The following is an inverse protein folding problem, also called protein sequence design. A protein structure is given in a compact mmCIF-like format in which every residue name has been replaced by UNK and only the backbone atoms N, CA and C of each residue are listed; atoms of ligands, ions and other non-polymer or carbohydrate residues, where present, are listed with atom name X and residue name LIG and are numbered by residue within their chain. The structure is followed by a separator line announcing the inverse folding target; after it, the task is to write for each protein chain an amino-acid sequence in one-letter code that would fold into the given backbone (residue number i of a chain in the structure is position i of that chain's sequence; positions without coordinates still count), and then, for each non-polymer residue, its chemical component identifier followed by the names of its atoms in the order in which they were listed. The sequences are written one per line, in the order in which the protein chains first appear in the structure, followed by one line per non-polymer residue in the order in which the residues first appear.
data_IF_829013779533
#
_entry.id   IF_829013779533
#
_cell.length_a   1.000
_cell.length_b   1.000
_cell.length_c   1.000
_cell.angle_alpha   90.00
_cell.angle_beta   90.00
_cell.angle_gamma   90.00
#
_symmetry.space_group_name_H-M   'P 1'
#
loop_
_entity.id
_entity.type
_entity.pdbx_description
1 polymer ?
#
# COMPACT_ATOMS: atom_id res chain seq x y z
N UNK A 1 0.84 -58.93 12.36
CA UNK A 1 1.99 -58.44 11.71
C UNK A 1 1.62 -57.18 10.92
N UNK A 2 1.80 -56.21 12.26
CA UNK A 2 1.21 -54.62 11.04
C UNK A 2 2.88 -54.16 11.26
N UNK A 3 2.70 -53.56 9.88
CA UNK A 3 3.97 -52.58 9.80
C UNK A 3 3.84 -51.17 9.95
N UNK A 4 4.43 -50.95 10.99
CA UNK A 4 5.10 -49.21 11.33
C UNK A 4 5.05 -48.45 10.02
N UNK A 5 4.71 -47.90 9.31
CA UNK A 5 4.88 -46.45 7.88
C UNK A 5 6.16 -45.51 9.16
N UNK A 6 7.28 -45.09 8.42
CA UNK A 6 7.93 -44.01 9.49
C UNK A 6 6.96 -42.70 8.73
N UNK A 7 6.66 -41.71 9.97
CA UNK A 7 5.84 -40.53 9.85
C UNK A 7 7.09 -39.59 8.78
N UNK A 8 6.91 -38.85 8.13
CA UNK A 8 7.80 -38.29 6.99
C UNK A 8 7.89 -36.37 7.84
N UNK A 9 8.74 -36.68 8.44
CA UNK A 9 9.23 -35.31 9.06
C UNK A 9 9.14 -34.00 8.42
N UNK A 10 8.35 -33.14 8.65
CA UNK A 10 7.56 -31.66 8.22
C UNK A 10 9.21 -30.88 7.96
N UNK A 11 9.31 -30.36 7.23
CA UNK A 11 10.68 -29.61 6.42
C UNK A 11 10.31 -27.71 7.48
N UNK A 12 10.05 -27.96 8.46
CA UNK A 12 9.76 -26.75 9.15
C UNK A 12 10.82 -26.61 10.52
N UNK A 13 11.91 -27.23 10.33
CA UNK A 13 12.42 -27.30 11.51
C UNK A 13 13.88 -26.05 11.82
N UNK A 14 13.76 -25.26 10.83
CA UNK A 14 14.31 -24.40 10.89
C UNK A 14 14.08 -22.77 11.17
N UNK A 15 13.22 -22.78 11.89
CA UNK A 15 12.59 -21.58 12.46
C UNK A 15 12.61 -21.44 14.19
N UNK A 16 14.18 -21.50 14.19
CA UNK A 16 13.92 -21.73 16.20
C UNK A 16 14.04 -20.84 17.05
N UNK A 17 14.12 -19.77 16.50
CA UNK A 17 14.45 -17.99 17.34
C UNK A 17 13.03 -17.48 18.01
N UNK A 18 12.13 -18.01 17.60
CA UNK A 18 10.81 -17.50 18.19
C UNK A 18 10.13 -18.46 19.32
N UNK A 19 10.82 -19.27 19.71
CA UNK A 19 10.48 -20.59 20.74
C UNK A 19 10.99 -19.74 22.27
N UNK A 20 11.49 -18.72 22.67
CA UNK A 20 11.96 -18.36 23.90
C UNK A 20 11.20 -17.28 24.16
N UNK A 21 10.13 -16.52 23.94
CA UNK A 21 8.72 -16.17 24.65
C UNK A 21 7.81 -16.80 24.82
N UNK A 22 8.11 -18.05 25.76
CA UNK A 22 6.83 -18.95 26.44
C UNK A 22 6.08 -18.31 27.55
N UNK A 23 5.39 -17.27 27.01
CA UNK A 23 4.37 -17.43 28.63
C UNK A 23 2.85 -16.72 28.19
N UNK A 24 1.92 -17.21 28.72
CA UNK A 24 0.61 -16.74 28.37
C UNK A 24 -0.22 -16.13 27.99
N UNK A 25 0.59 -15.18 27.09
CA UNK A 25 0.86 -13.69 26.82
C UNK A 25 0.39 -13.99 25.08
N UNK A 26 1.76 -14.68 24.48
CA UNK A 26 2.83 -14.61 23.30
C UNK A 26 1.84 -15.06 22.48
N UNK A 27 0.28 -16.09 22.56
CA UNK A 27 -0.55 -16.49 21.54
C UNK A 27 -1.30 -15.10 20.95
N UNK A 28 -1.63 -14.13 21.76
CA UNK A 28 -2.36 -12.88 21.16
C UNK A 28 -2.12 -12.42 20.10
N UNK A 29 -0.48 -12.68 19.49
CA UNK A 29 0.10 -12.40 18.43
C UNK A 29 -0.95 -13.14 17.07
N UNK A 30 -1.13 -14.17 17.38
CA UNK A 30 -1.76 -14.93 16.23
C UNK A 30 -3.03 -15.18 15.93
N UNK A 31 -3.65 -14.74 17.02
CA UNK A 31 -4.94 -14.76 17.31
C UNK A 31 -5.80 -13.27 16.51
N UNK A 32 -7.04 -13.58 15.73
CA UNK A 32 -7.62 -12.29 15.15
C UNK A 32 -7.79 -10.86 16.08
N UNK A 33 -8.41 -11.72 16.89
CA UNK A 33 -8.87 -10.18 18.16
C UNK A 33 -8.02 -10.46 19.27
N UNK A 34 -6.77 -10.96 18.80
CA UNK A 34 -5.69 -11.14 20.24
C UNK A 34 -5.08 -9.76 20.52
N UNK A 35 -5.08 -9.48 22.00
CA UNK A 35 -4.49 -7.74 22.36
C UNK A 35 -3.62 -7.92 22.94
N UNK A 36 -2.22 -8.24 21.87
CA UNK A 36 -0.94 -8.30 22.32
C UNK A 36 -0.34 -7.01 23.22
N UNK A 37 0.28 -7.30 23.67
CA UNK A 37 1.22 -5.88 24.97
C UNK A 37 1.51 -5.07 23.70
N UNK A 38 1.66 -3.79 24.20
CA UNK A 38 1.95 -2.53 22.59
C UNK A 38 3.54 -2.57 22.48
N UNK A 39 4.50 -3.19 23.44
CA UNK A 39 6.04 -3.64 22.92
C UNK A 39 6.50 -4.55 22.29
N UNK A 40 5.38 -5.46 21.62
CA UNK A 40 5.05 -6.81 21.10
C UNK A 40 4.36 -6.42 19.52
N UNK A 41 3.19 -5.75 19.50
CA UNK A 41 2.21 -5.25 18.85
C UNK A 41 3.31 -4.20 17.84
N UNK A 42 3.72 -3.55 18.53
CA UNK A 42 4.96 -2.40 17.79
C UNK A 42 5.75 -2.54 17.05
N UNK A 43 6.86 -3.14 17.19
CA UNK A 43 8.13 -3.74 16.14
C UNK A 43 7.03 -4.79 15.10
N UNK A 44 6.17 -5.57 15.23
CA UNK A 44 5.54 -6.14 14.19
C UNK A 44 4.79 -5.23 13.28
N UNK A 45 3.65 -4.61 13.64
CA UNK A 45 2.79 -3.09 13.50
C UNK A 45 3.85 -2.47 12.26
N UNK A 46 5.36 -2.47 12.87
CA UNK A 46 6.29 -1.19 12.24
C UNK A 46 6.40 -2.07 11.22
N UNK A 47 6.95 -3.09 11.34
CA UNK A 47 7.61 -4.41 10.24
C UNK A 47 6.30 -4.21 8.88
N UNK A 48 5.16 -4.42 9.13
CA UNK A 48 4.30 -4.28 7.84
C UNK A 48 4.00 -2.58 7.56
N UNK A 49 4.13 -1.66 8.38
CA UNK A 49 4.40 -0.27 8.01
C UNK A 49 5.70 -0.62 7.16
N UNK A 50 6.96 -0.93 7.30
CA UNK A 50 8.27 -0.92 6.24
C UNK A 50 7.75 -1.73 5.27
N UNK A 51 7.19 -2.35 5.26
CA UNK A 51 6.76 -3.37 4.01
C UNK A 51 6.19 -2.69 2.55
N UNK A 52 5.26 -1.47 3.12
CA UNK A 52 4.18 -0.94 2.22
C UNK A 52 4.64 0.82 2.14
N UNK A 53 5.72 1.20 2.83
CA UNK A 53 5.90 2.91 3.32
C UNK A 53 5.90 3.41 2.17
N UNK A 54 7.05 2.84 1.00
CA UNK A 54 7.08 3.37 -0.01
C UNK A 54 6.92 2.80 -1.35
N UNK A 55 6.07 1.56 -1.20
CA UNK A 55 4.97 1.44 -2.24
C UNK A 55 3.78 2.29 -2.13
N UNK A 56 3.71 2.50 -0.88
CA UNK A 56 2.66 4.07 -0.95
C UNK A 56 3.27 5.15 -1.15
N UNK A 57 4.22 5.78 -1.13
CA UNK A 57 4.48 7.39 -1.33
C UNK A 57 5.35 7.26 -2.95
N UNK A 58 5.72 6.24 -3.62
CA UNK A 58 6.29 6.75 -4.66
C UNK A 58 4.86 7.05 -5.65
N UNK A 59 3.75 6.22 -6.28
CA UNK A 59 2.86 6.37 -6.88
C UNK A 59 2.69 8.49 -7.04
N UNK A 60 2.81 8.62 -5.46
CA UNK A 60 2.35 10.40 -5.48
C UNK A 60 3.66 11.05 -5.90
N UNK A 61 4.86 10.57 -5.85
CA UNK A 61 6.07 11.25 -6.25
C UNK A 61 5.84 11.46 -7.54
N UNK A 62 5.70 10.26 -8.49
CA UNK A 62 5.79 10.43 -9.99
C UNK A 62 4.73 10.74 -10.03
N UNK A 63 3.03 11.64 -9.91
CA UNK A 63 2.53 12.16 -10.33
C UNK A 63 2.59 13.65 -10.07
N UNK A 64 2.83 13.94 -8.81
CA UNK A 64 3.99 14.93 -8.74
C UNK A 64 4.63 15.70 -9.24
N UNK A 65 5.62 14.77 -9.85
CA UNK A 65 6.78 15.01 -10.62
C UNK A 65 5.72 15.37 -12.49
N UNK A 66 5.18 14.73 -13.00
CA UNK A 66 4.53 14.36 -13.95
C UNK A 66 3.65 16.04 -13.93
N UNK A 67 2.71 16.05 -13.11
CA UNK A 67 2.09 17.44 -12.95
C UNK A 67 3.61 18.50 -12.56
N UNK A 68 4.60 18.50 -12.44
CA UNK A 68 5.08 19.77 -11.96
C UNK A 68 4.38 20.67 -11.05
N UNK A 69 4.57 19.54 -10.26
CA UNK A 69 3.90 20.76 -8.65
C UNK A 69 5.30 21.12 -7.91
N UNK A 70 4.78 21.85 -7.24
CA UNK A 70 5.80 22.62 -6.65
C UNK A 70 6.26 21.64 -5.17
N UNK A 71 7.56 22.09 -4.27
CA UNK A 71 7.93 21.16 -3.35
C UNK A 71 6.73 21.16 -1.85
N UNK A 72 5.62 22.19 -2.11
CA UNK A 72 4.60 22.43 -0.81
C UNK A 72 3.29 21.03 -1.33
N UNK A 73 3.02 21.45 -2.84
CA UNK A 73 2.12 20.49 -3.14
C UNK A 73 2.40 19.28 -3.12
N UNK A 74 3.60 18.73 -4.04
CA UNK A 74 4.33 17.76 -3.79
C UNK A 74 4.20 16.75 -2.34
N UNK A 75 5.01 17.48 -1.33
CA UNK A 75 4.99 17.21 -0.04
C UNK A 75 3.51 16.84 0.69
N UNK A 76 2.25 17.80 0.29
CA UNK A 76 0.85 17.51 0.97
C UNK A 76 0.81 16.52 0.14
N UNK A 77 0.60 16.04 -0.90
CA UNK A 77 0.33 14.89 -1.48
C UNK A 77 0.58 14.05 -1.11
N UNK A 78 2.18 13.04 -0.65
CA UNK A 78 2.56 12.62 0.26
C UNK A 78 2.54 12.15 1.61
N UNK A 79 1.98 13.53 2.22
CA UNK A 79 0.95 13.24 3.71
C UNK A 79 -0.33 13.13 3.53
N UNK A 80 -0.96 13.09 2.59
CA UNK A 80 -2.20 12.89 2.06
C UNK A 80 -2.20 11.60 1.81
N UNK A 81 -1.44 11.25 1.05
CA UNK A 81 -1.11 8.78 0.82
C UNK A 81 -0.66 8.34 2.15
N UNK A 82 -0.35 8.77 2.90
CA UNK A 82 0.06 8.46 4.57
C UNK A 82 -0.83 8.39 5.44
N UNK A 83 -1.50 9.51 5.28
CA UNK A 83 -2.71 9.52 6.03
C UNK A 83 -4.03 8.36 5.83
N UNK A 84 -4.43 8.84 4.15
CA UNK A 84 -5.33 8.02 3.63
C UNK A 84 -5.01 6.05 3.85
N UNK A 85 -3.58 6.15 3.57
CA UNK A 85 -3.85 4.68 3.96
C UNK A 85 -3.20 4.07 5.64
N UNK A 86 -3.31 5.14 6.50
CA UNK A 86 -3.56 4.60 8.16
C UNK A 86 -5.23 4.90 7.99
N UNK A 87 -5.65 5.53 7.85
CA UNK A 87 -7.55 5.57 8.01
C UNK A 87 -7.83 4.37 7.25
N UNK A 88 -7.49 4.62 6.00
CA UNK A 88 -7.89 3.02 4.74
C UNK A 88 -7.82 1.71 5.90
N UNK A 89 -6.20 1.31 6.80
CA UNK A 89 -6.15 0.38 7.49
C UNK A 89 -6.87 0.39 8.76
N UNK A 90 -6.77 1.47 9.63
CA UNK A 90 -8.00 1.64 10.59
C UNK A 90 -9.04 0.80 10.71
N UNK A 91 -9.68 1.51 9.26
CA UNK A 91 -10.94 0.97 9.08
C UNK A 91 -11.11 -0.55 8.59
N UNK A 92 -10.17 -0.89 7.47
CA UNK A 92 -10.22 -2.76 7.65
C UNK A 92 -9.81 -3.21 8.59
N UNK A 93 -8.94 -2.95 9.76
CA UNK A 93 -8.61 -3.58 11.01
C UNK A 93 -9.70 -3.80 11.77
N UNK A 94 -10.50 -2.61 11.88
CA UNK A 94 -11.32 -2.30 13.12
C UNK A 94 -12.78 -1.99 12.18
N UNK A 95 -13.46 -3.04 12.16
CA UNK A 95 -14.58 -3.19 11.17
C UNK A 95 -15.96 -2.16 11.73
N UNK A 96 -16.46 -1.74 11.23
CA UNK A 96 -17.56 -0.87 11.88
C UNK A 96 -18.99 -1.30 11.32
N UNK A 97 -19.96 -1.48 12.55
CA UNK A 97 -21.11 -2.78 12.31
C UNK A 97 -22.13 -1.61 12.19
N UNK A 98 -22.90 -1.41 10.87
CA UNK A 98 -24.31 -0.37 10.78
C UNK A 98 -25.60 -1.60 10.88
N UNK A 99 -25.99 -2.11 11.64
CA UNK A 99 -26.89 -3.40 11.74
C UNK A 99 -26.49 -4.78 11.18
N UNK A 100 -27.03 -5.02 10.13
CA UNK A 100 -26.03 -5.88 8.80
C UNK A 100 -25.50 -5.71 7.96
N UNK A 101 -24.95 -4.57 8.08
CA UNK A 101 -23.58 -4.16 6.91
C UNK A 101 -22.71 -4.17 7.89
N UNK A 102 -21.92 -4.17 7.27
CA UNK A 102 -20.31 -4.12 7.73
C UNK A 102 -19.17 -3.57 6.98
N UNK A 103 -18.56 -2.66 7.37
CA UNK A 103 -17.72 -1.76 7.08
C UNK A 103 -16.43 -2.15 7.52
N UNK A 104 -15.43 -2.21 6.33
CA UNK A 104 -14.34 -2.56 6.76
C UNK A 104 -14.20 -4.78 6.91
N UNK A 105 -13.21 -5.80 6.49
CA UNK A 105 -12.68 -6.96 6.20
C UNK A 105 -12.94 -7.33 8.00
N UNK A 106 -12.36 -6.89 8.70
CA UNK A 106 -11.64 -7.37 10.09
C UNK A 106 -10.54 -8.09 10.10
N UNK A 107 -10.03 -8.14 8.89
CA UNK A 107 -8.38 -9.09 8.30
C UNK A 107 -7.23 -8.33 8.61
N UNK A 108 -6.35 -9.06 9.20
CA UNK A 108 -4.90 -8.18 9.26
C UNK A 108 -4.66 -7.97 8.05
N UNK A 109 -5.20 -7.06 7.51
CA UNK A 109 -4.52 -6.85 6.06
C UNK A 109 -4.12 -4.90 6.02
N UNK A 110 -2.75 -4.67 5.38
CA UNK A 110 -2.36 -3.30 5.39
C UNK A 110 -3.18 -2.51 4.30
N UNK A 111 -3.18 -1.41 4.11
CA UNK A 111 -4.04 -0.59 2.73
C UNK A 111 -3.23 0.68 2.13
N UNK A 112 -3.15 0.83 1.60
CA UNK A 112 -2.47 1.85 1.01
C UNK A 112 -2.71 2.24 -0.74
N UNK A 113 -1.83 2.75 -1.52
CA UNK A 113 -2.14 3.49 -2.78
C UNK A 113 -2.11 1.90 -3.85
N UNK A 114 -2.85 2.03 -4.40
CA UNK A 114 -3.00 1.08 -5.30
C UNK A 114 -2.42 1.49 -6.67
N UNK A 115 -1.56 0.76 -7.31
CA UNK A 115 -0.87 0.90 -8.08
C UNK A 115 -1.73 0.47 -10.19
N UNK A 116 -2.90 -0.23 -9.52
CA UNK A 116 -4.15 -0.03 -10.52
C UNK A 116 -4.37 1.20 -11.24
N UNK A 117 -4.36 2.47 -10.73
CA UNK A 117 -4.89 3.38 -10.93
C UNK A 117 -3.76 4.29 -11.57
N UNK A 118 -2.18 3.76 -11.28
CA UNK A 118 -1.53 4.96 -11.72
C UNK A 118 -1.01 5.13 -12.81
N UNK A 119 -1.30 4.06 -14.03
CA UNK A 119 -1.17 4.92 -15.41
C UNK A 119 -2.17 5.93 -15.85
N UNK A 120 -3.53 5.79 -15.37
CA UNK A 120 -4.55 6.78 -16.12
C UNK A 120 -4.22 8.07 -15.08
N UNK A 121 -3.56 8.22 -13.72
CA UNK A 121 -3.43 9.26 -12.99
C UNK A 121 -2.18 9.82 -13.89
N UNK A 122 -1.00 9.20 -13.94
CA UNK A 122 -0.13 10.23 -14.83
C UNK A 122 -0.64 10.28 -16.20
N UNK A 123 -1.07 9.93 -16.79
CA UNK A 123 -1.77 10.27 -18.37
C UNK A 123 -2.66 11.59 -17.90
N UNK A 124 -3.48 11.60 -17.23
CA UNK A 124 -4.16 12.76 -16.53
C UNK A 124 -3.04 13.75 -15.87
N UNK A 125 -2.01 13.53 -14.59
CA UNK A 125 -1.42 14.82 -14.58
C UNK A 125 -0.40 15.54 -15.38
N UNK A 126 -0.13 14.57 -16.99
CA UNK A 126 0.69 15.07 -17.90
C UNK A 126 -0.32 16.10 -18.15
N UNK A 127 -1.60 16.05 -19.08
CA UNK A 127 -2.28 16.93 -19.57
C UNK A 127 -2.60 17.98 -18.66
N UNK A 128 -2.07 19.57 -19.44
CA UNK A 128 -2.56 20.55 -18.08
C UNK A 128 -3.82 21.12 -18.88
N UNK A 129 -4.57 20.51 -19.18
CA UNK A 129 -6.29 21.11 -19.39
C UNK A 129 -6.93 20.35 -18.21
N UNK A 130 -6.64 19.04 -17.73
CA UNK A 130 -7.03 18.18 -17.06
C UNK A 130 -6.75 18.34 -15.45
N UNK A 131 -5.53 18.44 -15.21
CA UNK A 131 -5.17 18.52 -13.64
C UNK A 131 -5.61 17.53 -12.77
N UNK A 132 -4.98 17.92 -11.34
CA UNK A 132 -5.27 16.58 -10.74
C UNK A 132 -6.89 16.64 -10.31
N UNK A 133 -7.95 17.65 -10.11
CA UNK A 133 -9.25 18.16 -9.53
C UNK A 133 -10.00 16.71 -10.24
N UNK A 134 -9.58 16.82 -11.66
CA UNK A 134 -10.60 15.73 -12.50
C UNK A 134 -10.10 13.95 -12.03
N UNK A 135 -9.02 13.75 -11.77
CA UNK A 135 -8.76 12.70 -10.76
C UNK A 135 -9.31 12.34 -9.86
N UNK A 136 -9.63 13.64 -8.73
CA UNK A 136 -10.17 13.53 -7.06
C UNK A 136 -11.54 13.52 -7.52
N UNK A 137 -11.86 14.37 -8.21
CA UNK A 137 -13.86 14.31 -8.74
C UNK A 137 -14.01 13.05 -9.18
N UNK A 138 -13.46 12.07 -9.87
CA UNK A 138 -13.92 11.21 -10.81
C UNK A 138 -13.47 9.92 -9.66
N UNK A 139 -12.62 10.00 -9.02
CA UNK A 139 -12.28 8.79 -8.24
C UNK A 139 -13.29 8.83 -7.42
N UNK A 140 -13.88 10.26 -6.18
CA UNK A 140 -15.09 10.28 -5.50
C UNK A 140 -16.35 9.73 -6.23
N UNK A 141 -16.86 10.03 -7.80
CA UNK A 141 -18.25 9.47 -8.31
C UNK A 141 -17.58 7.68 -8.03
N UNK A 142 -16.92 7.77 -8.64
CA UNK A 142 -16.27 6.22 -9.22
C UNK A 142 -16.17 5.06 -7.77
N UNK A 143 -16.15 5.77 -6.65
CA UNK A 143 -15.75 4.70 -5.34
C UNK A 143 -16.95 4.49 -4.87
N UNK A 144 -18.22 4.82 -5.52
CA UNK A 144 -19.70 4.61 -4.99
C UNK A 144 -19.93 3.86 -6.27
N UNK A 145 -19.07 2.78 -7.22
CA UNK A 145 -19.16 1.62 -7.91
C UNK A 145 -19.33 0.41 -6.93
N UNK A 146 -17.83 0.76 -5.86
CA UNK A 146 -17.64 -0.17 -4.85
C UNK A 146 -18.44 -0.78 -3.89
N UNK A 147 -19.30 0.28 -3.84
CA UNK A 147 -20.64 0.04 -2.61
C UNK A 147 -21.41 -1.18 -3.51
N UNK A 148 -21.70 -1.42 -4.69
CA UNK A 148 -21.88 -1.81 -5.78
C UNK A 148 -21.88 -3.10 -5.79
N UNK A 149 -20.46 -3.01 -6.16
CA UNK A 149 -19.62 -4.46 -5.80
C UNK A 149 -19.36 -5.49 -4.93
N UNK A 150 -19.26 -4.44 -3.31
CA UNK A 150 -19.52 -5.36 -2.36
C UNK A 150 -20.71 -6.11 -1.88
N UNK A 151 -21.73 -5.51 -2.58
CA UNK A 151 -22.96 -6.35 -2.59
C UNK A 151 -23.03 -7.34 -3.19
N UNK A 152 -22.75 -7.33 -4.94
CA UNK A 152 -22.60 -8.45 -5.53
C UNK A 152 -21.53 -9.17 -5.39
N UNK A 153 -20.35 -8.92 -4.84
CA UNK A 153 -19.28 -10.10 -4.62
C UNK A 153 -19.54 -11.41 -4.47
N UNK A 154 -20.19 -11.63 -3.42
CA UNK A 154 -20.35 -13.29 -2.64
C UNK A 154 -21.24 -13.64 -4.10
N UNK A 155 -22.25 -13.34 -5.19
CA UNK A 155 -22.56 -13.83 -6.44
C UNK A 155 -21.44 -14.11 -7.43
N UNK A 156 -20.48 -13.31 -7.34
CA UNK A 156 -19.48 -13.26 -8.67
C UNK A 156 -18.15 -13.77 -8.26
N UNK A 157 -17.88 -14.14 -6.89
CA UNK A 157 -16.70 -14.52 -6.51
C UNK A 157 -16.01 -16.02 -6.97
N UNK A 158 -16.78 -16.65 -7.07
CA UNK A 158 -16.76 -18.02 -8.34
C UNK A 158 -16.34 -17.76 -9.48
N UNK A 159 -16.00 -17.17 -10.37
CA UNK A 159 -15.61 -16.21 -10.93
C UNK A 159 -14.08 -15.95 -11.03
N UNK A 160 -13.59 -15.92 -10.19
CA UNK A 160 -12.71 -14.50 -9.48
C UNK A 160 -11.25 -15.73 -9.11
N UNK A 161 -10.96 -17.23 -9.43
CA UNK A 161 -10.18 -18.34 -8.49
C UNK A 161 -9.21 -17.53 -8.14
N UNK A 162 -8.16 -18.02 -7.62
CA UNK A 162 -6.43 -17.55 -7.61
C UNK A 162 -6.04 -17.15 -8.64
N UNK A 163 -6.11 -17.94 -9.67
CA UNK A 163 -5.09 -17.57 -11.03
C UNK A 163 -5.16 -16.42 -11.97
N UNK A 164 -7.05 -15.99 -11.52
CA UNK A 164 -7.11 -14.97 -12.03
C UNK A 164 -6.72 -13.81 -11.30
N UNK A 165 -6.76 -13.44 -10.10
CA UNK A 165 -5.75 -12.47 -9.59
C UNK A 165 -4.58 -12.42 -9.48
N UNK A 166 -4.13 -13.62 -9.68
CA UNK A 166 -2.37 -13.81 -10.00
C UNK A 166 -2.21 -13.14 -11.34
N UNK A 167 -3.03 -13.17 -12.12
CA UNK A 167 -2.74 -12.76 -13.33
C UNK A 167 -2.82 -11.42 -13.74
N UNK A 168 -4.12 -10.57 -12.93
CA UNK A 168 -4.59 -9.41 -12.91
C UNK A 168 -2.80 -8.56 -12.21
N UNK A 169 -2.44 -9.13 -11.20
CA UNK A 169 -1.45 -8.26 -10.10
C UNK A 169 -0.21 -8.62 -11.52
N UNK A 170 0.19 -9.79 -11.69
CA UNK A 170 1.14 -9.62 -13.06
C UNK A 170 1.20 -9.08 -13.65
N UNK A 171 -0.30 -8.70 -14.88
CA UNK A 171 -0.21 -7.40 -15.75
C UNK A 171 -0.43 -6.10 -15.15
N UNK A 172 -0.56 -5.89 -14.13
CA UNK A 172 -0.10 -4.63 -13.14
C UNK A 172 1.37 -4.08 -13.21
N UNK A 173 1.94 -5.21 -12.64
CA UNK A 173 3.42 -4.87 -12.39
C UNK A 173 4.11 -5.06 -14.02
N UNK A 174 3.39 -5.65 -14.89
CA UNK A 174 4.12 -5.54 -16.42
C UNK A 174 3.90 -4.58 -16.69
N UNK A 175 2.74 -3.34 -17.20
CA UNK A 175 2.33 -2.01 -17.30
C UNK A 175 3.35 -1.03 -16.72
N UNK A 176 3.36 -1.24 -15.37
CA UNK A 176 4.68 -0.25 -14.67
C UNK A 176 5.59 -0.20 -15.07
N UNK A 177 6.38 -1.57 -16.26
CA UNK A 177 7.64 -1.58 -16.62
C UNK A 177 8.15 -0.27 -17.22
N UNK A 178 7.40 0.38 -17.76
CA UNK A 178 7.88 1.18 -18.67
C UNK A 178 8.10 2.80 -17.73
N UNK A 179 7.17 2.79 -16.81
CA UNK A 179 7.31 4.18 -16.24
C UNK A 179 8.61 3.79 -15.28
N UNK A 180 8.90 2.19 -14.74
CA UNK A 180 9.99 2.00 -13.63
C UNK A 180 11.48 2.35 -14.72
N UNK A 181 11.13 2.01 -16.08
CA UNK A 181 12.33 2.21 -16.87
C UNK A 181 12.88 3.53 -17.34
N UNK A 182 12.16 4.69 -17.13
CA UNK A 182 12.15 6.24 -17.58
C UNK A 182 12.71 6.69 -15.96
N UNK A 183 11.89 6.18 -15.20
CA UNK A 183 12.22 7.04 -13.92
C UNK A 183 13.64 6.05 -13.19
N UNK A 184 14.67 4.75 -13.82
CA UNK A 184 15.44 4.43 -13.59
C UNK A 184 16.93 5.27 -14.51
N UNK A 185 16.20 5.71 -15.60
CA UNK A 185 16.89 6.39 -16.67
C UNK A 185 17.24 7.73 -16.12
N UNK A 186 16.65 8.41 -14.61
CA UNK A 186 16.78 9.81 -14.09
C UNK A 186 15.36 10.28 -14.26
N UNK A 187 14.44 9.86 -14.71
CA UNK A 187 13.26 10.75 -14.64
C UNK A 187 12.89 11.43 -16.34
N UNK A 188 11.33 11.12 -16.49
CA UNK A 188 11.04 11.75 -17.99
C UNK A 188 11.06 13.37 -17.89
N UNK A 189 12.11 14.06 -18.90
CA UNK A 189 12.29 15.65 -18.77
C UNK A 189 13.20 16.10 -18.20
N UNK A 190 13.86 15.05 -17.56
CA UNK A 190 15.27 15.63 -16.36
C UNK A 190 16.36 16.18 -17.57
N UNK A 191 17.08 16.71 -17.57
CA UNK A 191 18.44 17.04 -18.62
C UNK A 191 19.36 15.97 -18.26
N UNK A 192 19.26 14.85 -17.27
CA UNK A 192 20.69 14.25 -17.16
C UNK A 192 20.02 12.98 -17.32
N UNK A 193 18.55 12.66 -17.70
CA UNK A 193 17.93 11.64 -18.47
C UNK A 193 18.85 10.69 -19.57
N UNK A 194 18.85 9.44 -18.79
CA UNK A 194 20.12 8.17 -19.42
C UNK A 194 21.39 8.26 -19.52
N UNK A 195 21.55 9.28 -18.88
CA UNK A 195 23.37 9.43 -18.47
C UNK A 195 23.67 8.31 -17.35
N UNK A 196 24.90 7.53 -17.70
CA UNK A 196 25.21 6.69 -17.26
C UNK A 196 25.30 6.24 -15.41
N UNK A 197 25.73 7.37 -14.53
CA UNK A 197 25.37 7.48 -13.47
C UNK A 197 24.17 7.31 -13.17
N UNK A 198 22.94 7.77 -13.56
CA UNK A 198 21.23 7.12 -13.13
C UNK A 198 21.22 5.47 -13.50
N UNK A 199 21.61 5.32 -14.60
CA UNK A 199 21.42 3.41 -14.49
C UNK A 199 22.37 2.80 -13.46
N UNK A 200 23.64 3.40 -13.08
CA UNK A 200 24.21 2.94 -12.00
C UNK A 200 23.70 2.71 -10.85
N UNK A 201 23.51 4.11 -10.26
CA UNK A 201 22.28 4.14 -8.44
C UNK A 201 21.55 3.43 -9.10
N UNK A 202 20.60 3.50 -9.86
CA UNK A 202 19.15 2.39 -10.40
C UNK A 202 19.37 1.09 -10.10
N UNK A 203 20.29 1.14 -10.90
CA UNK A 203 21.14 -0.85 -10.33
C UNK A 203 21.62 -1.00 -9.54
N UNK A 204 22.52 -0.67 -8.92
CA UNK A 204 22.62 -0.54 -7.35
C UNK A 204 21.55 -0.62 -6.27
N UNK A 205 20.52 -0.03 -6.56
CA UNK A 205 19.31 -0.23 -5.54
C UNK A 205 18.79 -0.78 -6.21
N UNK A 206 18.23 -2.00 -7.15
CA UNK A 206 17.71 -2.82 -7.32
C UNK A 206 18.20 -4.17 -7.13
N UNK A 207 19.83 -4.65 -7.29
CA UNK A 207 20.48 -5.32 -6.74
C UNK A 207 20.19 -5.66 -5.07
N UNK A 208 20.43 -4.19 -4.61
CA UNK A 208 20.67 -4.24 -3.04
C UNK A 208 19.46 -4.64 -2.44
N UNK A 209 18.11 -4.50 -3.15
CA UNK A 209 16.47 -4.64 -2.70
C UNK A 209 16.29 -6.26 -2.67
N UNK A 210 16.85 -6.63 -4.34
CA UNK A 210 17.17 -8.38 -4.52
C UNK A 210 17.85 -9.04 -3.00
N UNK A 211 19.03 -8.69 -3.21
CA UNK A 211 19.94 -9.26 -2.18
C UNK A 211 19.16 -9.05 -1.06
N UNK A 212 18.48 -8.13 -0.20
CA UNK A 212 17.71 -7.79 1.09
C UNK A 212 16.43 -8.48 1.45
N UNK A 213 16.09 -8.89 -0.17
CA UNK A 213 14.38 -9.23 0.07
C UNK A 213 15.25 -11.13 -0.16
N UNK A 214 16.04 -11.62 -1.04
CA UNK A 214 16.16 -12.88 -1.15
C UNK A 214 16.90 -13.68 0.27
N UNK A 215 17.67 -12.76 0.83
CA UNK A 215 18.87 -13.38 1.56
C UNK A 215 18.75 -12.54 3.50
N UNK A 216 17.70 -11.85 3.06
CA UNK A 216 17.15 -10.80 4.71
C UNK A 216 15.93 -11.66 5.18
N UNK A 217 16.27 -11.92 6.25
CA UNK A 217 15.37 -12.38 7.62
C UNK A 217 14.76 -11.32 7.96
N UNK A 218 13.38 -11.81 8.02
CA UNK A 218 12.23 -10.62 9.51
C UNK A 218 12.38 -9.35 9.00
N UNK A 219 12.76 -8.23 9.21
CA UNK A 219 12.78 -6.69 9.31
C UNK A 219 13.37 -6.60 8.05
N UNK A 220 14.51 -6.91 8.10
CA UNK A 220 15.53 -6.83 6.55
C UNK A 220 15.23 -7.19 5.27
N UNK A 221 14.31 -8.63 5.46
CA UNK A 221 13.40 -8.80 4.07
C UNK A 221 12.24 -7.84 3.93
N UNK A 222 11.34 -7.30 5.12
CA UNK A 222 10.03 -6.29 4.89
C UNK A 222 10.25 -5.40 4.53
N UNK A 223 11.86 -4.73 4.84
CA UNK A 223 12.41 -3.73 4.83
C UNK A 223 13.32 -3.48 3.55
N UNK A 224 13.24 -4.41 2.55
CA UNK A 224 14.26 -4.69 1.74
C UNK A 224 14.51 -3.28 0.13
N UNK A 225 13.04 -2.82 0.24
CA UNK A 225 12.55 -1.65 -0.41
C UNK A 225 13.30 -0.20 0.06
N UNK A 226 13.26 0.08 1.08
CA UNK A 226 13.44 1.08 2.05
C UNK A 226 15.05 0.91 2.20
N UNK A 227 15.34 -0.14 2.17
CA UNK A 227 17.18 0.08 2.31
C UNK A 227 17.47 0.23 1.14
N UNK A 228 17.37 -0.37 -0.09
CA UNK A 228 17.45 -0.16 -1.29
C UNK A 228 17.57 0.80 -1.72
N UNK A 229 16.74 2.29 -1.20
CA UNK A 229 16.53 3.27 -1.41
C UNK A 229 17.63 4.42 -0.52
N UNK A 230 17.64 4.34 0.69
CA UNK A 230 18.60 4.73 1.49
C UNK A 230 20.40 4.27 0.96
N UNK A 231 20.31 3.45 0.34
CA UNK A 231 21.22 2.85 -0.38
C UNK A 231 21.53 3.59 -1.57
N UNK A 232 20.79 3.62 -2.36
CA UNK A 232 21.20 4.71 -3.50
C UNK A 232 21.19 6.24 -3.36
N UNK A 233 20.29 6.63 -2.32
CA UNK A 233 20.25 8.43 -1.66
C UNK A 233 21.31 8.55 -0.85
N UNK A 234 22.51 7.51 -0.18
CA UNK A 234 23.94 7.62 0.23
C UNK A 234 24.65 7.94 -1.07
N UNK A 235 24.66 7.00 -1.94
CA UNK A 235 25.40 6.89 -3.15
C UNK A 235 25.02 8.12 -3.96
N UNK A 236 23.94 8.73 -4.17
CA UNK A 236 23.68 10.10 -5.05
C UNK A 236 24.33 11.33 -4.38
N UNK A 237 24.04 11.16 -2.87
CA UNK A 237 24.13 12.08 -2.00
C UNK A 237 26.33 12.36 -1.99
N UNK A 238 26.79 11.08 -1.75
CA UNK A 238 28.24 11.14 -1.99
C UNK A 238 28.68 11.75 -3.60
N UNK A 239 27.44 11.40 -4.56
CA UNK A 239 28.37 11.89 -5.45
C UNK A 239 27.66 12.95 -6.01
N UNK A 240 26.90 14.21 -5.28
CA UNK A 240 26.86 15.90 -5.42
C UNK A 240 25.00 15.48 -5.94
N UNK A 241 24.62 14.68 -6.47
CA UNK A 241 23.46 14.46 -7.46
C UNK A 241 22.23 14.71 -6.38
N UNK A 242 22.43 15.40 -4.97
CA UNK A 242 20.91 15.57 -4.17
C UNK A 242 21.21 17.00 -3.38
N UNK A 243 19.71 17.64 -4.09
CA UNK A 243 20.01 18.66 -3.35
C UNK A 243 18.95 18.64 -1.93
N UNK A 244 19.12 18.92 -0.47
CA UNK A 244 19.06 18.70 0.21
C UNK A 244 18.50 20.14 0.75
N UNK A 245 18.20 21.07 -0.09
CA UNK A 245 17.30 22.71 0.58
C UNK A 245 16.28 22.32 0.60
N UNK A 246 15.33 21.44 -0.11
CA UNK A 246 13.80 21.22 0.38
C UNK A 246 13.76 20.48 1.81
N UNK A 247 14.64 19.69 1.96
CA UNK A 247 14.11 18.83 3.18
C UNK A 247 14.80 19.94 4.71
N UNK A 248 16.39 20.76 4.24
CA UNK A 248 15.84 21.64 5.41
C UNK A 248 14.78 22.58 5.39
N UNK A 249 13.87 22.83 4.39
CA UNK A 249 12.86 24.00 4.97
C UNK A 249 11.60 23.37 4.86
N UNK A 250 11.47 22.19 4.94
CA UNK A 250 10.38 21.83 5.57
C UNK A 250 10.20 21.61 6.61
N UNK A 251 8.79 22.03 7.61
CA UNK A 251 8.22 22.17 8.16
C UNK A 251 8.13 20.52 9.33
N UNK A 252 8.74 20.65 10.55
CA UNK A 252 8.30 19.41 11.20
C UNK A 252 6.68 19.20 11.71
N UNK A 253 5.77 19.59 11.75
CA UNK A 253 4.56 19.52 11.95
C UNK A 253 4.20 20.70 10.90
N UNK A 254 3.09 19.99 9.95
CA UNK A 254 1.78 20.36 8.96
C UNK A 254 0.71 19.26 8.93
N UNK A 255 -0.42 19.86 8.79
CA UNK A 255 -1.77 19.17 9.08
C UNK A 255 -2.14 19.24 7.63
N UNK A 256 -2.30 17.76 6.95
CA UNK A 256 -2.95 17.68 5.76
C UNK A 256 -4.19 18.26 5.27
N UNK A 257 -4.22 19.19 4.37
CA UNK A 257 -5.75 19.83 3.64
C UNK A 257 -5.94 18.85 3.13
N UNK A 258 -7.41 19.17 3.54
CA UNK A 258 -8.21 18.62 2.36
C UNK A 258 -8.88 19.40 1.26
N UNK A 259 -9.23 19.04 -0.27
CA UNK A 259 -9.75 19.84 -0.91
C UNK A 259 -8.55 21.04 -1.12
N UNK A 260 -7.28 20.51 -0.95
CA UNK A 260 -5.70 21.48 -1.55
C UNK A 260 -5.61 22.57 -2.90
N UNK A 261 -6.45 21.44 -3.98
CA UNK A 261 -6.00 21.77 -5.34
C UNK A 261 -7.46 22.67 -5.85
N UNK A 262 -8.09 23.17 -4.93
CA UNK A 262 -9.08 23.95 -5.59
C UNK A 262 -8.72 25.62 -5.43
N UNK A 263 -7.33 25.96 -4.84
CA UNK A 263 -6.96 27.01 -4.81
C UNK A 263 -7.09 28.10 -6.31
N UNK A 264 -8.26 28.78 -6.69
CA UNK A 264 -8.53 29.78 -7.59
C UNK A 264 -9.50 28.32 -9.02
N UNK A 265 -9.91 27.56 -8.52
CA UNK A 265 -10.68 26.89 -9.02
C UNK A 265 -11.74 25.70 -8.09
N UNK A 266 -12.68 24.72 -8.95
CA UNK A 266 -13.37 23.99 -8.24
C UNK A 266 -12.16 22.65 -8.27
N UNK A 267 -12.18 21.81 -6.27
CA UNK A 267 -11.16 21.30 -5.93
C UNK A 267 -11.63 20.15 -6.71
N UNK A 268 -12.61 19.43 -6.74
CA UNK A 268 -13.00 18.55 -7.60
C UNK A 268 -13.89 18.78 -9.15
N UNK A 269 -13.35 18.14 -10.30
CA UNK A 269 -13.72 18.04 -11.54
C UNK A 269 -14.69 17.08 -11.71
N UNK A 270 -15.64 17.08 -12.33
CA UNK A 270 -16.42 15.24 -13.00
C UNK A 270 -16.60 15.54 -14.52
N UNK A 271 -15.74 15.04 -14.90
CA UNK A 271 -15.75 14.23 -15.91
C UNK A 271 -16.29 12.93 -16.59
N UNK A 272 -17.37 12.48 -17.12
CA UNK A 272 -18.22 11.21 -17.18
C UNK A 272 -17.01 10.08 -17.86
N UNK A 273 -15.91 10.58 -18.99
CA UNK A 273 -15.09 9.77 -19.30
C UNK A 273 -14.29 9.01 -18.49
N UNK A 274 -13.70 10.10 -17.19
CA UNK A 274 -12.91 9.77 -16.56
C UNK A 274 -13.58 8.68 -15.04
N UNK A 275 -14.51 9.25 -14.59
CA UNK A 275 -15.29 8.38 -13.83
C UNK A 275 -15.72 7.02 -14.52
N UNK A 276 -16.06 7.02 -15.78
CA UNK A 276 -16.13 5.54 -16.64
C UNK A 276 -14.77 4.69 -16.42
N UNK A 277 -13.83 5.31 -16.38
CA UNK A 277 -12.48 4.41 -16.27
C UNK A 277 -12.52 3.74 -14.85
N UNK A 278 -12.57 4.81 -14.42
CA UNK A 278 -12.02 4.68 -12.97
C UNK A 278 -13.61 3.90 -12.06
N UNK A 279 -14.56 3.54 -12.65
CA UNK A 279 -15.58 2.55 -12.08
C UNK A 279 -14.67 1.22 -12.45
N UNK A 280 -14.58 0.94 -13.61
CA UNK A 280 -13.58 -0.23 -14.07
C UNK A 280 -12.83 -1.04 -13.86
N UNK A 281 -11.43 0.05 -13.16
CA UNK A 281 -10.28 0.28 -11.95
C UNK A 281 -10.94 -0.22 -10.65
N UNK A 282 -11.82 0.11 -9.98
CA UNK A 282 -12.27 0.28 -9.05
C UNK A 282 -12.76 -1.03 -8.96
N UNK A 283 -13.62 -2.10 -10.33
CA UNK A 283 -13.69 -3.31 -10.13
C UNK A 283 -12.26 -4.29 -10.27
N UNK A 284 -11.28 -3.84 -10.72
CA UNK A 284 -10.04 -4.55 -10.65
C UNK A 284 -9.75 -4.78 -9.47
N UNK A 285 -9.61 -3.36 -8.73
CA UNK A 285 -9.12 -2.70 -7.55
C UNK A 285 -9.40 -4.34 -6.37
N UNK A 286 -11.25 -4.27 -6.64
CA UNK A 286 -11.77 -5.37 -5.31
C UNK A 286 -11.69 -6.67 -5.81
N UNK A 287 -11.48 -6.65 -6.66
CA UNK A 287 -10.45 -8.30 -7.48
C UNK A 287 -9.36 -8.95 -6.65
N UNK A 288 -8.41 -7.87 -6.94
CA UNK A 288 -7.30 -7.48 -6.42
C UNK A 288 -7.37 -7.73 -4.79
N UNK A 289 -8.02 -7.10 -3.92
CA UNK A 289 -8.43 -6.96 -2.63
C UNK A 289 -8.85 -8.36 -2.20
N UNK A 290 -10.12 -8.87 -3.19
CA UNK A 290 -10.39 -10.54 -2.38
C UNK A 290 -9.12 -11.41 -2.67
N UNK A 291 -8.04 -11.29 -3.61
CA UNK A 291 -6.93 -12.56 -3.39
C UNK A 291 -6.44 -12.14 -1.90
N UNK A 292 -6.07 -10.56 -2.02
CA UNK A 292 -5.38 -9.99 -0.77
C UNK A 292 -5.61 -10.76 0.62
N UNK A 293 -7.26 -10.80 0.78
CA UNK A 293 -8.08 -11.28 2.19
C UNK A 293 -7.91 -12.69 2.00
N UNK A 294 -7.69 -13.46 0.82
CA UNK A 294 -7.83 -14.82 0.88
C UNK A 294 -6.31 -14.95 1.39
N UNK A 295 -5.37 -14.73 0.40
CA UNK A 295 -4.52 -15.05 1.42
C UNK A 295 -3.71 -14.42 2.98
N UNK A 296 -4.39 -13.60 3.10
CA UNK A 296 -4.27 -13.21 4.46
C UNK A 296 -5.11 -14.11 5.14
N UNK A 297 -6.25 -14.83 5.11
CA UNK A 297 -7.44 -15.45 5.63
C UNK A 297 -6.59 -17.17 5.38
N UNK A 298 -6.21 -17.47 4.97
CA UNK A 298 -6.07 -18.83 4.56
C UNK A 298 -4.44 -19.22 5.02
N UNK A 299 -3.24 -18.18 4.49
CA UNK A 299 -2.09 -17.88 5.03
C UNK A 299 -2.08 -18.10 6.35
N UNK A 300 -2.42 -17.09 6.89
CA UNK A 300 -2.57 -16.44 8.27
C UNK A 300 -3.31 -17.55 9.27
N UNK A 301 -4.57 -17.24 9.11
CA UNK A 301 -5.77 -17.94 10.26
C UNK A 301 -5.85 -18.89 9.56
N UNK A 302 -5.37 -19.80 8.85
CA UNK A 302 -5.71 -20.76 7.98
C UNK A 302 -7.37 -21.91 7.79
N UNK A 303 -8.08 -20.27 7.58
CA UNK A 303 -9.89 -20.74 6.81
C UNK A 303 -10.06 -19.74 5.79
N UNK A 304 -10.83 -20.05 5.31
CA UNK A 304 -11.17 -19.20 3.95
C UNK A 304 -12.14 -17.96 4.80
N UNK A 305 -11.54 -16.74 4.10
CA UNK A 305 -12.17 -15.55 4.44
C UNK A 305 -13.71 -15.90 4.46
N UNK A 306 -14.27 -15.22 5.40
CA UNK A 306 -16.23 -15.00 5.23
C UNK A 306 -16.97 -14.31 3.96
N UNK A 307 -17.80 -14.33 3.92
CA UNK A 307 -18.38 -13.33 2.81
C UNK A 307 -18.50 -11.93 3.17
N UNK A 308 -19.04 -11.95 4.44
CA UNK A 308 -19.39 -10.96 4.88
C UNK A 308 -18.30 -9.83 5.62
N UNK A 309 -16.18 -11.02 5.32
CA UNK A 309 -15.29 -10.68 5.59
C UNK A 309 -14.50 -9.40 4.04
N UNK A 310 -15.40 -10.19 3.23
CA UNK A 310 -14.77 -9.71 1.63
C UNK A 310 -15.73 -8.89 1.42
N UNK A 311 -17.18 -8.90 1.40
CA UNK A 311 -18.25 -7.43 1.10
C UNK A 311 -17.99 -6.51 1.85
N UNK A 312 -17.43 -6.79 3.66
CA UNK A 312 -16.85 -5.52 3.85
C UNK A 312 -15.78 -4.62 3.98
N UNK A 313 -14.63 -5.82 3.72
CA UNK A 313 -13.34 -5.64 2.88
C UNK A 313 -14.04 -4.13 2.12
N UNK A 314 -14.40 -4.57 0.85
CA UNK A 314 -14.80 -3.64 -0.57
C UNK A 314 -15.57 -2.51 -0.43
N UNK A 315 -16.30 -3.19 0.91
CA UNK A 315 -17.37 -1.75 0.87
C UNK A 315 -16.35 -0.56 2.08
N UNK A 316 -15.63 -1.30 3.03
CA UNK A 316 -14.48 -0.37 3.91
C UNK A 316 -13.82 0.33 2.97
N UNK A 317 -12.98 -0.34 1.64
CA UNK A 317 -12.36 0.42 0.62
C UNK A 317 -12.76 1.35 -0.16
N UNK A 318 -14.64 1.20 -0.39
CA UNK A 318 -15.06 2.10 -0.67
C UNK A 318 -15.21 3.65 -0.05
N UNK A 319 -15.15 3.62 0.97
CA UNK A 319 -15.24 4.54 1.81
C UNK A 319 -13.73 5.13 2.66
N UNK A 320 -13.01 4.26 2.64
CA UNK A 320 -11.34 4.93 2.62
C UNK A 320 -11.13 5.64 1.22
N UNK A 321 -11.71 5.19 0.14
CA UNK A 321 -11.36 5.61 -1.09
C UNK A 321 -12.21 7.20 -1.67
N UNK A 322 -13.24 7.51 -0.84
CA UNK A 322 -14.14 8.50 -0.52
C UNK A 322 -13.37 9.60 -0.06
N UNK A 323 -12.81 8.83 1.16
CA UNK A 323 -12.51 10.21 2.26
C UNK A 323 -11.42 10.23 1.18
N UNK A 324 -9.98 9.19 0.77
CA UNK A 324 -8.91 9.69 0.17
C UNK A 324 -9.19 11.16 -1.11
N UNK A 325 -10.28 10.76 -2.07
CA UNK A 325 -10.77 11.95 -2.73
C UNK A 325 -10.53 13.10 -2.36
N UNK A 326 -11.65 13.36 -0.98
CA UNK A 326 -11.48 14.63 -0.57
C UNK A 326 -9.87 15.09 0.08
N UNK A 327 -9.39 14.19 0.62
CA UNK A 327 -7.85 14.65 1.00
C UNK A 327 -6.82 14.33 0.09
N UNK A 328 -7.12 14.45 -0.98
CA UNK A 328 -5.94 14.78 -2.29
C UNK A 328 -4.98 13.38 -2.39
N UNK A 329 -5.68 12.72 -2.11
CA UNK A 329 -5.06 11.11 -1.97
C UNK A 329 -5.65 10.02 -3.24
N UNK A 330 -5.04 9.12 -4.25
CA UNK A 330 -5.17 8.40 -4.98
C UNK A 330 -5.89 7.04 -4.39
N UNK A 331 -7.04 6.55 -5.09
CA UNK A 331 -7.70 5.16 -4.36
C UNK A 331 -6.91 4.39 -4.21
N UNK A 332 -7.34 4.05 -2.98
CA UNK A 332 -6.57 2.84 -1.54
C UNK A 332 -6.68 1.59 -2.22
N UNK A 333 -6.14 0.44 -2.06
CA UNK A 333 -5.66 -0.85 -1.97
C UNK A 333 -5.41 -1.40 -1.02
N UNK A 334 -5.20 -2.74 -1.07
CA UNK A 334 -4.55 -3.67 -0.06
C UNK A 334 -3.29 -3.60 -0.72
N UNK A 335 -2.54 -4.73 0.46
CA UNK A 335 -0.59 -4.80 0.26
C UNK A 335 -0.63 -5.82 -0.09
N UNK A 336 -0.56 -6.63 -0.95
CA UNK A 336 0.09 -8.23 -1.24
C UNK A 336 1.15 -8.14 -0.61
N UNK A 337 2.30 -7.92 -0.59
CA UNK A 337 3.55 -7.72 0.39
C UNK A 337 3.28 -8.67 1.81
N UNK A 338 2.30 -7.25 2.41
CA UNK A 338 1.64 -7.60 3.92
C UNK A 338 0.56 -8.59 3.99
N UNK A 339 -0.10 -9.13 2.98
CA UNK A 339 -0.39 -9.94 3.23
C UNK A 339 0.29 -11.46 2.98
N UNK A 340 0.95 -11.26 2.13
CA UNK A 340 2.47 -12.27 2.36
C UNK A 340 2.70 -12.34 3.43
N UNK A 341 3.48 -11.56 4.53
CA UNK A 341 4.82 -11.32 5.51
C UNK A 341 3.29 -12.00 6.42
N UNK A 342 1.76 -11.67 6.55
CA UNK A 342 0.73 -12.47 7.41
C UNK A 342 0.58 -14.20 7.35
N UNK A 343 0.48 -14.11 6.21
CA UNK A 343 0.60 -15.95 5.91
C UNK A 343 2.20 -16.46 6.27
N UNK A 344 3.01 -15.67 6.45
CA UNK A 344 4.15 -16.69 6.40
C UNK A 344 4.72 -16.65 8.15
N UNK A 345 4.47 -15.07 8.66
CA UNK A 345 4.56 -15.10 10.02
C UNK A 345 3.49 -15.54 11.78
N UNK A 346 2.14 -15.69 10.87
CA UNK A 346 0.98 -16.21 11.23
C UNK A 346 0.48 -15.15 12.04
N UNK A 347 0.99 -13.93 12.51
CA UNK A 347 0.73 -12.95 12.98
C UNK A 347 -0.68 -12.05 12.68
N UNK A 348 -1.27 -12.34 13.03
CA UNK A 348 -2.67 -12.48 13.02
C UNK A 348 -3.86 -11.60 13.55
N UNK A 349 -3.05 -10.68 14.51
CA UNK A 349 -3.83 -10.07 15.18
C UNK A 349 -4.07 -8.32 14.52
N UNK A 350 -5.31 -8.03 14.61
CA UNK A 350 -5.72 -6.78 13.84
C UNK A 350 -5.40 -5.70 15.11
N UNK A 351 -4.79 -5.36 15.78
CA UNK A 351 -4.22 -4.79 16.88
C UNK A 351 -2.48 -4.33 16.65
N UNK A 352 -2.07 -5.36 15.98
CA UNK A 352 -0.61 -5.10 15.71
C UNK A 352 -0.75 -4.41 13.81
N UNK A 353 -1.87 -4.76 13.13
CA UNK A 353 -1.87 -3.54 12.13
C UNK A 353 -2.81 -2.28 12.36
N UNK A 354 -3.16 -2.14 13.69
CA UNK A 354 -3.71 -1.11 14.19
C UNK A 354 -2.51 -0.16 14.65
N UNK A 355 -1.38 -0.64 15.42
CA UNK A 355 -0.16 -0.19 15.28
C UNK A 355 0.50 0.16 14.53
N UNK A 356 0.41 -0.14 13.24
CA UNK A 356 1.11 0.31 11.78
C UNK A 356 0.31 1.63 11.71
N UNK A 357 -1.02 1.32 11.26
CA UNK A 357 -2.07 2.40 11.21
C UNK A 357 -1.96 3.61 11.61
N UNK A 358 -1.65 3.76 13.01
CA UNK A 358 -1.70 4.91 14.03
C UNK A 358 -0.04 5.21 13.82
N UNK A 359 0.49 4.28 13.04
CA UNK A 359 2.60 5.00 12.84
C UNK A 359 2.01 6.11 11.86
N UNK A 360 1.86 5.22 10.78
CA UNK A 360 1.53 5.69 9.45
C UNK A 360 0.53 7.38 9.89
N UNK A 361 -0.51 7.41 10.54
CA UNK A 361 -1.07 8.67 10.72
C UNK A 361 -0.54 9.69 11.43
N UNK A 362 0.62 9.16 12.44
CA UNK A 362 1.30 10.07 13.19
C UNK A 362 2.32 10.31 12.19
N UNK A 363 2.81 9.61 11.15
CA UNK A 363 3.82 10.20 10.26
C UNK A 363 3.17 10.98 8.91
N UNK A 364 2.20 11.01 9.11
CA UNK A 364 1.42 11.98 8.02
C UNK A 364 1.30 13.45 8.55
N UNK A 365 1.57 13.41 9.57
CA UNK A 365 1.61 15.32 9.86
C UNK A 365 3.20 15.68 10.18
N UNK A 366 4.18 14.94 9.88
CA UNK A 366 5.47 14.82 9.71
C UNK A 366 5.95 15.48 8.13
N UNK A 367 6.04 16.61 7.79
CA UNK A 367 6.12 17.10 6.44
C UNK A 367 7.64 16.53 5.89
N UNK A 368 8.57 16.64 6.78
CA UNK A 368 10.10 16.12 6.53
C UNK A 368 10.18 15.01 6.76
N UNK A 369 9.41 13.79 7.00
CA UNK A 369 9.40 12.59 6.44
C UNK A 369 9.02 12.08 4.92
N UNK A 370 7.98 13.06 4.44
CA UNK A 370 7.53 13.34 3.44
C UNK A 370 8.67 14.07 1.99
N UNK A 371 9.11 14.76 2.60
CA UNK A 371 10.25 15.61 2.24
C UNK A 371 11.76 14.57 1.54
N UNK A 372 11.78 13.58 2.21
CA UNK A 372 12.81 12.92 2.23
C UNK A 372 12.64 11.59 1.21
#
# INVERSE_FOLDING_TARGET
MEGNAPSRGHPLEGYTTLKQFKGAKSNAIYELDGRPPFLQAFPLGFQQLLAMFVGNIVPMILVAGEARLDSYYSTLLIQCSVLGAGVATLLQAFPIRLGRIRIGSGLPIMMGLTYTFLPICLAVATNEALGLPVLFGAQLVAALSSVLVAFVLPYIRKFFPPIVTGTIIVSIGISCFSIAAYNLAGGQGDPTMGQLHNWLIGGLVIVVIVACSAFGKGMVSAAAVLIGIVAGYVVAAVGGYVDFSNIASAKWFDIPRPLAFGDGGPALVFKPEFILVFILLYFINAVEMVGDMTVSATGGLGRQPKDEELSGGILGNAFACMFASVFNCFATGSYSQCSGIVAMTKVCSRWVMGTGALTLIAAAFCPKLAGL
#
